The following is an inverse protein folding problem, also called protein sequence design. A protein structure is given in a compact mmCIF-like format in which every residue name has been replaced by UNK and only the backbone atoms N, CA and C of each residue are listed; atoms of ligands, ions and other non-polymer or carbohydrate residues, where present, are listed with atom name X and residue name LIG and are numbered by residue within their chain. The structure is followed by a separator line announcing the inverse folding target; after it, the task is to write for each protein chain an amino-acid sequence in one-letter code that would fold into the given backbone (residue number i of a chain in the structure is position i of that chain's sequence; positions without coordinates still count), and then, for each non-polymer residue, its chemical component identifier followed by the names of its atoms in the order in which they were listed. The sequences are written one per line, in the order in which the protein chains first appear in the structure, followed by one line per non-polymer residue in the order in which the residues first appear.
data_IF_385548051021
#
_entry.id   IF_385548051021
#
_cell.length_a   1.000
_cell.length_b   1.000
_cell.length_c   1.000
_cell.angle_alpha   90.00
_cell.angle_beta   90.00
_cell.angle_gamma   90.00
#
_symmetry.space_group_name_H-M   'P 1'
#
loop_
_entity.id
_entity.type
_entity.pdbx_description
1 polymer ?
#
# COMPACT_ATOMS: atom_id res chain seq x y z
N UNK A 1 -29.86 -29.31 1.70
CA UNK A 1 -28.97 -27.98 2.30
C UNK A 1 -28.25 -27.97 1.56
N UNK A 2 -28.44 -26.73 0.68
CA UNK A 2 -27.00 -26.54 -0.45
C UNK A 2 -26.22 -25.77 -0.22
N UNK A 3 -25.02 -26.19 -0.15
CA UNK A 3 -24.22 -25.27 0.02
C UNK A 3 -24.11 -24.55 -0.87
N UNK A 4 -24.55 -22.97 -0.42
CA UNK A 4 -24.08 -21.79 -1.50
C UNK A 4 -22.43 -21.61 -1.37
N UNK A 5 -21.99 -22.34 -2.22
CA UNK A 5 -20.07 -22.12 -2.48
C UNK A 5 -20.25 -20.20 -1.79
N UNK A 6 -19.01 -20.08 -0.93
CA UNK A 6 -19.26 -18.92 -0.53
C UNK A 6 -17.53 -18.14 -1.65
N UNK A 7 -18.08 -17.16 -2.24
CA UNK A 7 -17.48 -16.78 -3.36
C UNK A 7 -16.18 -16.07 -2.19
N UNK A 8 -14.81 -16.70 -2.35
CA UNK A 8 -13.81 -16.13 -2.14
C UNK A 8 -12.83 -15.56 -3.03
N UNK A 9 -12.10 -14.45 -3.06
CA UNK A 9 -11.00 -13.78 -3.97
C UNK A 9 -10.34 -14.35 -4.07
N UNK A 10 -9.68 -14.91 -5.48
CA UNK A 10 -8.51 -15.26 -5.91
C UNK A 10 -7.52 -14.48 -7.01
N UNK A 11 -6.32 -14.22 -6.42
CA UNK A 11 -5.49 -13.45 -7.46
C UNK A 11 -4.63 -14.60 -8.49
N UNK A 12 -5.25 -13.91 -9.66
CA UNK A 12 -5.44 -14.52 -10.99
C UNK A 12 -3.82 -14.61 -11.30
N UNK A 13 -2.83 -14.09 -10.79
CA UNK A 13 -1.51 -14.60 -10.60
C UNK A 13 -1.17 -13.49 -12.76
N UNK A 14 -1.87 -12.65 -13.31
CA UNK A 14 -1.95 -12.30 -14.47
C UNK A 14 -1.18 -11.70 -14.96
N UNK A 15 -0.51 -10.77 -13.89
CA UNK A 15 0.52 -9.89 -14.08
C UNK A 15 0.30 -8.62 -15.40
N UNK A 16 -0.79 -8.67 -15.33
CA UNK A 16 -1.34 -7.18 -16.05
C UNK A 16 -1.49 -6.14 -15.52
N UNK A 17 -3.26 -5.70 -14.74
CA UNK A 17 -3.12 -5.09 -14.44
C UNK A 17 -2.89 -4.30 -12.95
N UNK A 18 -2.63 -5.31 -11.94
CA UNK A 18 -2.08 -4.83 -10.90
C UNK A 18 -0.57 -4.54 -11.04
N UNK A 19 0.18 -4.71 -11.62
CA UNK A 19 1.70 -5.00 -12.04
C UNK A 19 2.26 -3.85 -13.47
N UNK A 20 0.83 -2.98 -13.72
CA UNK A 20 1.55 -2.46 -15.18
C UNK A 20 0.81 -1.38 -14.72
N UNK A 21 1.24 -0.22 -15.08
CA UNK A 21 1.33 1.39 -14.22
C UNK A 21 1.57 2.03 -15.18
N UNK A 22 0.58 2.95 -16.12
CA UNK A 22 0.42 3.59 -17.05
C UNK A 22 0.62 5.49 -16.61
N UNK A 23 0.23 5.55 -15.54
CA UNK A 23 -0.03 6.73 -14.26
C UNK A 23 0.70 6.88 -13.40
N UNK A 24 1.64 7.96 -13.18
CA UNK A 24 2.01 7.88 -12.00
C UNK A 24 0.86 7.78 -10.87
N UNK A 25 -0.13 8.16 -10.94
CA UNK A 25 -1.05 7.73 -9.52
C UNK A 25 -1.59 6.65 -9.54
N UNK A 26 -1.32 5.68 -10.30
CA UNK A 26 -1.65 4.03 -10.01
C UNK A 26 -0.64 3.64 -9.98
N UNK A 27 0.48 4.33 -9.16
CA UNK A 27 1.98 3.73 -8.53
C UNK A 27 1.58 3.29 -6.83
N UNK A 28 1.69 2.24 -6.59
CA UNK A 28 1.74 1.89 -5.52
C UNK A 28 2.49 2.51 -4.62
N UNK A 29 1.25 3.52 -3.04
CA UNK A 29 2.01 3.29 -2.28
C UNK A 29 2.65 2.51 -1.40
N UNK A 30 3.63 2.83 -0.43
CA UNK A 30 4.54 2.03 0.14
C UNK A 30 5.11 2.48 1.81
N UNK A 31 5.19 2.12 3.02
CA UNK A 31 5.44 2.84 4.17
C UNK A 31 6.74 2.37 3.87
N UNK A 32 7.69 3.27 4.87
CA UNK A 32 9.22 3.02 4.77
C UNK A 32 10.01 2.10 5.22
N UNK A 33 9.48 1.30 6.04
CA UNK A 33 10.20 -0.26 6.00
C UNK A 33 10.00 -1.07 4.70
N UNK A 34 8.25 -0.78 4.11
CA UNK A 34 8.74 -1.67 2.69
C UNK A 34 9.21 -1.11 1.37
N UNK A 35 9.51 -0.01 1.36
CA UNK A 35 10.30 0.78 0.80
C UNK A 35 11.84 0.32 1.10
N UNK A 36 12.40 0.36 2.41
CA UNK A 36 13.66 -0.45 2.56
C UNK A 36 13.53 -2.11 2.27
N UNK A 37 12.53 -2.62 2.74
CA UNK A 37 12.39 -3.89 2.06
C UNK A 37 12.52 -4.29 0.60
N UNK A 38 11.57 -3.54 -0.65
CA UNK A 38 12.16 -3.19 -1.59
C UNK A 38 13.32 -2.76 -2.35
N UNK A 39 13.91 -1.90 -1.90
CA UNK A 39 15.15 -1.88 -2.16
C UNK A 39 16.54 -2.81 -1.99
N UNK A 40 16.33 -3.18 -0.82
CA UNK A 40 17.27 -4.86 -0.12
C UNK A 40 17.03 -5.68 -1.51
N UNK A 41 16.00 -5.82 -1.91
CA UNK A 41 15.26 -6.78 -3.43
C UNK A 41 15.83 -6.21 -4.49
N UNK A 42 15.22 -4.97 -4.65
CA UNK A 42 16.09 -4.47 -5.74
C UNK A 42 17.21 -4.62 -6.00
N UNK A 43 18.52 -4.54 -5.08
CA UNK A 43 19.59 -4.61 -5.26
C UNK A 43 19.84 -6.06 -5.28
N UNK A 44 19.14 -6.78 -4.78
CA UNK A 44 19.68 -8.76 -4.91
C UNK A 44 19.09 -9.06 -6.48
N UNK A 45 18.22 -7.97 -6.86
CA UNK A 45 17.80 -8.74 -8.26
C UNK A 45 18.32 -7.80 -9.30
N UNK A 46 18.99 -6.89 -8.81
CA UNK A 46 19.58 -5.81 -10.14
C UNK A 46 18.72 -4.68 -10.90
N UNK A 47 17.50 -4.63 -10.01
CA UNK A 47 16.76 -4.05 -10.41
C UNK A 47 16.65 -2.40 -9.61
N UNK A 48 16.59 -1.08 -11.05
CA UNK A 48 16.44 0.02 -9.89
C UNK A 48 15.69 0.26 -9.65
N UNK A 49 14.84 0.52 -9.00
CA UNK A 49 13.62 1.21 -7.80
C UNK A 49 13.76 2.39 -7.67
N UNK A 50 12.47 3.44 -7.86
CA UNK A 50 12.41 4.95 -8.12
C UNK A 50 11.20 4.94 -6.71
N UNK A 51 11.67 6.20 -6.02
CA UNK A 51 10.30 6.32 -4.81
C UNK A 51 10.31 7.66 -4.28
N UNK A 52 9.39 8.36 -4.22
CA UNK A 52 9.23 9.88 -3.96
C UNK A 52 8.30 9.98 -2.95
N UNK A 53 8.88 10.80 -1.56
CA UNK A 53 7.82 11.26 -0.35
C UNK A 53 6.20 11.29 -1.14
N UNK A 54 5.38 10.91 -0.50
CA UNK A 54 3.70 11.04 -1.17
C UNK A 54 3.12 11.92 0.13
N UNK A 55 3.08 11.15 1.25
CA UNK A 55 2.48 11.79 2.23
C UNK A 55 3.12 11.88 3.31
N UNK A 56 2.71 12.75 3.93
CA UNK A 56 3.68 12.66 5.62
C UNK A 56 3.36 14.11 6.17
N UNK A 57 3.69 14.52 7.33
CA UNK A 57 3.67 15.83 8.39
C UNK A 57 4.39 16.20 8.63
N UNK A 58 4.37 18.00 8.38
CA UNK A 58 5.21 18.41 8.87
C UNK A 58 5.37 18.96 10.14
N UNK A 59 6.62 18.47 10.84
CA UNK A 59 7.22 17.94 12.29
C UNK A 59 7.51 19.28 12.71
N UNK A 60 8.77 19.80 12.19
CA UNK A 60 9.28 21.12 12.47
C UNK A 60 9.88 21.65 11.21
N UNK A 61 10.44 23.10 11.40
CA UNK A 61 10.69 23.99 10.24
C UNK A 61 11.93 23.00 9.19
N UNK A 62 11.52 22.79 7.92
CA UNK A 62 11.22 22.17 6.95
C UNK A 62 11.89 20.40 7.57
N UNK A 63 11.69 19.49 8.41
CA UNK A 63 11.41 18.48 8.64
C UNK A 63 10.25 17.70 8.58
N UNK A 64 10.05 16.79 7.95
CA UNK A 64 8.64 16.34 7.45
C UNK A 64 9.32 14.81 7.66
N UNK A 65 8.01 14.01 8.28
CA UNK A 65 7.92 12.92 8.50
C UNK A 65 7.22 11.98 7.71
N UNK A 66 7.96 11.27 6.09
CA UNK A 66 7.31 10.10 5.36
C UNK A 66 6.59 9.28 6.41
N UNK A 67 5.16 9.32 5.80
CA UNK A 67 4.52 8.40 5.75
C UNK A 67 4.26 7.04 5.21
N UNK A 68 3.92 7.89 3.37
CA UNK A 68 4.23 7.15 2.22
C UNK A 68 5.06 7.59 1.10
N UNK A 69 5.69 6.65 1.29
CA UNK A 69 6.49 6.80 -0.64
C UNK A 69 5.45 6.24 -1.42
N UNK A 70 5.53 6.58 -2.55
CA UNK A 70 4.81 6.85 -3.71
C UNK A 70 6.31 5.38 -4.60
N UNK A 71 5.93 4.17 -4.92
CA UNK A 71 6.95 4.02 -5.30
C UNK A 71 6.32 3.69 -7.27
N UNK A 72 7.34 4.76 -8.15
CA UNK A 72 7.32 5.12 -8.98
C UNK A 72 7.88 4.19 -10.04
N UNK A 73 6.81 3.37 -10.58
CA UNK A 73 6.75 2.15 -11.75
C UNK A 73 6.08 2.77 -12.97
N UNK A 74 7.10 2.77 -14.18
CA UNK A 74 6.81 3.26 -15.35
C UNK A 74 6.45 1.77 -16.57
N UNK A 75 5.04 1.22 -16.68
CA UNK A 75 5.09 -0.01 -17.56
C UNK A 75 4.95 -1.26 -16.09
N UNK A 76 5.26 -2.15 -16.39
CA UNK A 76 5.39 -3.55 -15.76
C UNK A 76 6.42 -3.32 -14.68
N UNK A 77 5.54 -4.02 -13.69
CA UNK A 77 6.43 -4.27 -12.48
C UNK A 77 7.80 -4.96 -12.12
N UNK A 78 8.61 -4.15 -11.73
CA UNK A 78 10.18 -4.89 -12.47
C UNK A 78 10.54 -6.02 -11.62
N UNK A 79 9.13 -6.57 -10.31
CA UNK A 79 9.29 -7.81 -9.93
C UNK A 79 8.55 -8.72 -10.48
N UNK A 80 8.41 -8.28 -11.90
CA UNK A 80 7.36 -9.64 -12.55
C UNK A 80 8.29 -10.17 -13.60
N UNK A 81 8.22 -11.76 -13.23
CA UNK A 81 8.97 -12.70 -14.03
C UNK A 81 8.57 -12.89 -15.49
N UNK A 82 9.10 -13.07 -16.43
CA UNK A 82 8.28 -13.17 -18.13
C UNK A 82 7.18 -13.97 -18.26
N UNK A 83 6.68 -14.85 -17.46
CA UNK A 83 6.16 -15.83 -17.03
C UNK A 83 4.82 -15.23 -16.64
N UNK A 84 4.49 -13.33 -16.50
CA UNK A 84 3.54 -12.70 -15.98
C UNK A 84 3.74 -13.20 -13.55
N UNK A 85 4.57 -13.96 -13.77
CA UNK A 85 4.31 -13.64 -12.36
C UNK A 85 5.50 -13.02 -11.52
N UNK A 86 4.73 -12.63 -10.23
CA UNK A 86 5.04 -11.69 -9.35
C UNK A 86 6.64 -12.61 -8.49
N UNK A 87 7.73 -12.28 -8.98
CA UNK A 87 8.82 -13.10 -8.26
C UNK A 87 8.90 -12.38 -6.75
N UNK A 88 8.32 -11.73 -6.25
CA UNK A 88 8.20 -11.37 -4.39
C UNK A 88 7.05 -11.69 -3.94
N UNK A 89 6.18 -12.62 -4.64
CA UNK A 89 4.81 -12.60 -4.10
C UNK A 89 4.78 -13.02 -2.14
N UNK A 90 5.38 -13.35 -1.69
CA UNK A 90 5.74 -13.65 -0.32
C UNK A 90 6.01 -12.22 0.16
N UNK A 91 6.56 -11.23 -0.24
CA UNK A 91 7.35 -9.85 0.04
C UNK A 91 7.07 -8.92 -0.27
N UNK A 92 5.87 -8.77 -1.21
CA UNK A 92 5.21 -7.83 -1.78
C UNK A 92 4.80 -6.84 -0.93
N UNK A 93 4.34 -5.66 -0.99
CA UNK A 93 3.71 -4.56 -0.26
C UNK A 93 2.75 -4.55 0.12
N UNK A 94 2.01 -4.19 0.98
CA UNK A 94 0.92 -4.34 1.74
C UNK A 94 -0.13 -3.53 0.79
N UNK A 95 -0.28 -2.42 -0.39
CA UNK A 95 -0.49 -2.10 -1.74
C UNK A 95 -1.24 -3.21 -2.60
N UNK A 96 0.41 -4.00 -2.76
CA UNK A 96 -0.29 -5.45 -3.52
C UNK A 96 -0.42 -6.59 -2.57
N UNK A 97 -0.93 -6.22 -1.27
CA UNK A 97 -0.98 -7.57 -0.51
C UNK A 97 -2.82 -7.46 -0.20
N UNK A 98 -3.42 -6.11 -0.43
CA UNK A 98 -4.70 -5.90 0.00
C UNK A 98 -5.33 -5.75 -1.61
N UNK A 99 -4.47 -5.59 -2.57
CA UNK A 99 -5.54 -5.76 -4.15
C UNK A 99 -6.50 -7.09 -4.43
N UNK A 100 -7.61 -6.46 -4.61
CA UNK A 100 -7.74 -5.65 -5.27
C UNK A 100 -8.79 -4.30 -4.42
N UNK A 101 -8.52 -4.59 -3.05
CA UNK A 101 -9.22 -3.35 -1.94
C UNK A 101 -8.38 -2.17 -1.94
N UNK A 102 -8.51 -1.27 -2.08
CA UNK A 102 -8.00 0.30 -2.22
C UNK A 102 -8.44 0.99 -0.69
N UNK A 103 -7.71 1.52 -0.27
CA UNK A 103 -7.80 2.40 0.70
C UNK A 103 -7.49 3.62 0.40
N UNK A 104 -8.65 4.59 0.42
CA UNK A 104 -9.04 6.17 0.38
C UNK A 104 -8.49 6.81 1.88
N UNK A 105 -6.88 6.81 1.49
CA UNK A 105 -6.24 7.60 2.73
C UNK A 105 -6.99 9.07 3.18
N UNK A 106 -7.50 9.85 2.20
CA UNK A 106 -8.05 11.06 2.29
C UNK A 106 -9.18 11.00 2.65
N UNK A 107 -10.61 10.32 2.89
CA UNK A 107 -11.74 10.29 3.12
C UNK A 107 -11.86 8.78 3.80
N UNK A 108 -10.86 8.22 4.08
CA UNK A 108 -11.20 6.96 4.97
C UNK A 108 -12.52 6.15 4.60
N UNK A 109 -12.50 5.81 3.07
CA UNK A 109 -13.14 5.23 2.69
C UNK A 109 -11.99 3.24 2.43
N UNK A 110 -12.88 2.47 2.00
CA UNK A 110 -12.37 1.12 1.52
C UNK A 110 -13.25 0.69 0.23
N UNK A 111 -12.79 0.84 -0.90
CA UNK A 111 -13.04 0.71 -2.17
C UNK A 111 -12.00 -0.37 -3.11
N UNK A 112 -13.14 -1.25 -3.85
CA UNK A 112 -12.59 -2.04 -4.67
C UNK A 112 -11.87 -1.90 -5.93
N UNK A 113 -11.49 -2.25 -6.41
CA UNK A 113 -10.76 -1.93 -7.72
C UNK A 113 -11.85 -2.53 -8.86
N UNK A 114 -12.54 -2.15 -9.85
CA UNK A 114 -13.19 -2.36 -11.18
C UNK A 114 -12.14 -2.95 -11.94
N UNK A 115 -10.74 -2.72 -11.91
CA UNK A 115 -9.87 -2.97 -12.75
C UNK A 115 -9.17 -4.83 -12.77
N UNK A 116 -10.01 -5.45 -11.97
CA UNK A 116 -9.42 -6.47 -11.81
C UNK A 116 -10.21 -7.35 -12.24
N UNK A 117 -9.76 -7.98 -13.01
CA UNK A 117 -10.71 -8.86 -14.20
C UNK A 117 -11.76 -9.94 -13.11
N UNK A 118 -11.44 -10.24 -12.25
CA UNK A 118 -11.94 -11.57 -11.44
C UNK A 118 -13.21 -10.60 -10.90
N UNK A 119 -12.99 -9.37 -10.38
CA UNK A 119 -14.17 -8.07 -10.16
C UNK A 119 -15.10 -8.07 -11.01
N UNK A 120 -14.79 -7.88 -12.07
CA UNK A 120 -15.44 -7.27 -13.20
C UNK A 120 -16.68 -8.68 -13.63
N UNK A 121 -15.43 -9.97 -13.81
CA UNK A 121 -16.16 -11.27 -13.30
C UNK A 121 -17.77 -11.85 -12.43
N UNK A 122 -17.13 -11.07 -11.17
CA UNK A 122 -18.25 -11.03 -10.51
C UNK A 122 -18.93 -10.01 -9.44
N UNK A 123 -19.37 -9.12 -10.22
CA UNK A 123 -19.59 -7.94 -9.99
C UNK A 123 -20.65 -7.73 -9.38
N UNK A 124 -21.58 -8.38 -9.58
CA UNK A 124 -23.09 -8.67 -9.09
C UNK A 124 -22.96 -9.53 -7.82
N UNK A 125 -22.29 -10.44 -7.56
CA UNK A 125 -22.24 -11.35 -6.45
C UNK A 125 -21.51 -10.39 -5.59
N UNK A 126 -20.39 -9.83 -5.63
CA UNK A 126 -19.71 -8.79 -4.53
C UNK A 126 -20.41 -7.54 -4.01
N UNK A 127 -21.10 -6.98 -4.91
CA UNK A 127 -22.55 -6.08 -4.78
C UNK A 127 -23.04 -6.14 -3.20
N UNK A 128 -23.78 -7.13 -3.48
CA UNK A 128 -24.16 -8.18 -2.32
C UNK A 128 -23.71 -8.85 -0.98
N UNK A 129 -22.21 -8.57 -0.74
CA UNK A 129 -21.59 -9.86 -0.22
C UNK A 129 -20.62 -8.46 0.93
N UNK A 130 -20.71 -9.48 2.24
CA UNK A 130 -19.57 -9.40 2.65
C UNK A 130 -18.08 -8.66 2.25
N UNK A 131 -17.52 -7.73 2.15
CA UNK A 131 -16.00 -7.88 1.91
C UNK A 131 -14.99 -8.69 2.61
N UNK A 132 -15.53 -8.69 3.78
CA UNK A 132 -14.18 -9.59 4.75
C UNK A 132 -14.48 -11.32 4.75
N UNK A 133 -15.57 -11.47 3.72
CA UNK A 133 -15.56 -13.00 3.51
C UNK A 133 -15.60 -12.92 1.92
N UNK A 134 -15.66 -12.18 1.35
CA UNK A 134 -14.93 -11.80 -0.16
C UNK A 134 -13.62 -12.27 -0.34
N UNK A 135 -12.71 -11.62 0.18
CA UNK A 135 -11.48 -10.56 0.07
C UNK A 135 -10.79 -11.24 1.58
N UNK A 136 -10.92 -12.20 2.09
CA UNK A 136 -10.92 -12.24 3.41
C UNK A 136 -8.88 -12.49 3.85
N UNK A 137 -8.29 -12.62 2.94
CA UNK A 137 -6.93 -12.22 3.12
C UNK A 137 -6.53 -10.04 3.29
N UNK A 138 -7.30 -10.10 1.65
CA UNK A 138 -7.08 -8.69 1.64
C UNK A 138 -7.64 -7.75 2.23
N UNK A 139 -8.56 -7.81 3.02
CA UNK A 139 -9.19 -7.50 3.84
C UNK A 139 -8.94 -7.34 5.07
N UNK A 140 -8.04 -8.35 5.89
CA UNK A 140 -7.11 -8.67 7.02
C UNK A 140 -5.65 -7.23 6.82
N UNK A 141 -5.13 -7.33 5.58
CA UNK A 141 -4.07 -6.41 5.19
C UNK A 141 -4.40 -4.78 5.04
N UNK A 142 -6.07 -4.86 4.36
CA UNK A 142 -6.65 -3.62 4.62
C UNK A 142 -6.77 -2.79 5.84
N UNK A 143 -7.35 -3.68 6.75
CA UNK A 143 -7.52 -3.17 8.06
C UNK A 143 -6.16 -2.95 8.77
N UNK A 144 -5.32 -3.59 8.43
CA UNK A 144 -3.71 -3.65 9.45
C UNK A 144 -3.45 -1.98 8.36
N UNK A 145 -3.08 -1.96 7.36
CA UNK A 145 -3.13 -0.65 6.89
C UNK A 145 -3.87 0.38 7.23
N UNK A 146 -5.41 0.24 7.51
CA UNK A 146 -5.76 1.06 8.15
C UNK A 146 -5.74 1.68 9.74
N UNK A 147 -5.58 0.94 10.46
CA UNK A 147 -5.41 0.65 11.75
C UNK A 147 -3.72 1.71 11.43
N UNK A 148 -2.72 1.06 11.34
CA UNK A 148 -1.15 1.98 11.24
C UNK A 148 -1.56 3.17 11.18
N UNK A 149 -2.53 3.69 9.82
CA UNK A 149 -2.39 4.90 9.13
C UNK A 149 -3.37 5.58 10.51
N UNK A 150 -4.53 5.15 11.23
CA UNK A 150 -4.93 5.99 12.28
C UNK A 150 -3.93 6.57 13.51
N UNK A 151 -3.03 4.87 14.34
CA UNK A 151 -2.13 5.40 15.16
C UNK A 151 -1.15 6.33 14.58
N UNK A 152 -0.82 7.09 13.45
CA UNK A 152 0.04 7.71 12.93
C UNK A 152 -0.51 8.60 12.95
N UNK A 153 -1.54 8.97 12.68
CA UNK A 153 -2.78 10.24 11.93
C UNK A 153 -3.20 11.06 13.83
N UNK A 154 -3.33 9.96 15.01
CA UNK A 154 -3.50 10.31 16.68
C UNK A 154 -2.07 10.59 16.80
N UNK A 155 -1.45 10.29 17.12
CA UNK A 155 0.20 10.67 17.15
C UNK A 155 0.10 12.25 16.43
N UNK A 156 0.30 12.62 15.18
CA UNK A 156 0.41 13.61 14.88
C UNK A 156 -0.33 14.42 15.05
N UNK A 157 -1.60 13.95 15.14
CA UNK A 157 -2.10 15.26 15.60
C UNK A 157 -2.08 15.68 17.33
N UNK A 158 -1.67 14.52 18.05
CA UNK A 158 -1.25 15.06 19.46
C UNK A 158 0.27 15.82 19.83
N UNK A 159 0.43 15.75 18.69
CA UNK A 159 2.27 16.56 18.48
C UNK A 159 1.87 17.99 17.92
N UNK A 160 0.06 18.29 16.98
CA UNK A 160 -0.16 19.30 16.58
C UNK A 160 0.68 19.35 15.13
N UNK A 161 1.38 18.20 14.73
CA UNK A 161 2.27 18.04 13.27
C UNK A 161 1.18 18.46 11.96
N UNK A 162 1.55 18.85 10.84
CA UNK A 162 0.87 19.66 9.47
C UNK A 162 0.35 18.10 8.49
N UNK A 163 -0.37 17.86 8.58
CA UNK A 163 -0.34 16.57 7.21
C UNK A 163 -0.31 17.94 5.77
N UNK A 164 0.83 16.39 5.36
CA UNK A 164 1.20 17.48 3.63
C UNK A 164 0.95 16.18 3.11
N UNK A 165 0.30 16.44 1.64
CA UNK A 165 0.99 15.64 0.18
C UNK A 165 1.95 16.42 -0.33
N UNK A 166 3.23 15.73 -0.46
CA UNK A 166 4.33 15.80 -1.69
C UNK A 166 4.04 16.47 -2.90
N UNK A 167 4.37 17.21 -3.29
CA UNK A 167 3.94 18.06 -4.94
C UNK A 167 5.36 17.67 -5.28
N UNK A 168 5.65 17.64 -6.73
CA UNK A 168 7.07 18.15 -7.50
C UNK A 168 7.80 19.57 -6.74
N UNK A 169 6.52 20.35 -6.43
CA UNK A 169 7.46 21.77 -5.88
C UNK A 169 8.17 21.66 -4.25
N UNK A 170 7.62 21.03 -3.46
CA UNK A 170 7.80 20.84 -2.20
C UNK A 170 9.11 20.16 -2.58
N UNK A 171 9.00 19.05 -3.14
CA UNK A 171 9.99 18.31 -3.08
C UNK A 171 11.59 18.75 -3.91
N UNK A 172 11.27 19.71 -3.93
CA UNK A 172 12.81 20.97 -5.00
C UNK A 172 13.04 22.10 -4.02
N UNK A 173 12.19 22.32 -3.32
CA UNK A 173 12.73 23.20 -1.97
C UNK A 173 14.35 23.01 -1.76
N UNK A 174 15.20 23.83 -1.67
CA UNK A 174 16.30 23.25 -0.84
C UNK A 174 16.16 23.33 0.86
N UNK A 175 17.25 22.52 1.66
CA UNK A 175 17.37 22.53 2.71
C UNK A 175 16.23 21.73 3.49
N UNK A 176 15.33 20.60 2.59
CA UNK A 176 14.06 20.00 3.47
C UNK A 176 15.10 18.64 4.15
N UNK A 177 14.29 18.45 5.18
CA UNK A 177 15.18 17.06 5.68
C UNK A 177 13.81 16.07 5.75
N UNK A 178 14.18 14.73 5.18
CA UNK A 178 13.06 14.17 5.36
C UNK A 178 13.44 12.61 6.26
N UNK A 179 12.73 12.51 7.15
CA UNK A 179 12.43 11.18 8.06
C UNK A 179 11.54 10.35 8.01
N UNK A 180 11.99 9.39 7.83
CA UNK A 180 11.02 8.06 8.08
C UNK A 180 10.13 8.20 9.22
N UNK A 181 8.72 7.93 9.01
CA UNK A 181 7.55 8.13 10.43
C UNK A 181 7.98 7.08 11.19
N UNK A 182 8.34 5.89 10.66
CA UNK A 182 8.80 4.57 11.47
C UNK A 182 9.78 4.65 12.94
N UNK A 183 10.77 5.49 12.34
CA UNK A 183 12.18 6.05 12.96
C UNK A 183 11.61 7.01 14.13
N UNK A 184 10.68 7.62 14.11
CA UNK A 184 10.14 8.57 15.23
C UNK A 184 9.41 7.36 16.17
N UNK A 185 8.29 6.80 15.49
CA UNK A 185 6.99 5.67 16.22
C UNK A 185 7.62 4.80 17.11
N UNK A 186 9.05 4.37 17.09
CA UNK A 186 9.86 3.23 17.59
C UNK A 186 8.48 2.06 17.80
N UNK A 187 8.66 0.84 16.81
CA UNK A 187 7.60 -0.39 16.90
C UNK A 187 6.20 -0.25 16.80
N UNK A 188 5.74 0.75 15.53
CA UNK A 188 4.90 0.14 14.97
C UNK A 188 4.09 -0.74 14.44
N UNK A 189 5.03 -1.64 13.96
CA UNK A 189 4.70 -3.36 13.52
C UNK A 189 4.33 -4.23 14.95
N UNK A 190 5.25 -4.07 16.13
CA UNK A 190 4.68 -4.72 17.29
C UNK A 190 3.57 -4.31 17.90
N UNK A 191 2.94 -3.29 17.62
CA UNK A 191 1.96 -3.19 18.15
C UNK A 191 0.71 -3.58 17.70
N UNK A 192 0.59 -4.56 16.30
CA UNK A 192 -0.08 -4.33 15.22
C UNK A 192 0.16 -6.22 14.83
N UNK A 193 1.28 -7.38 15.20
CA UNK A 193 1.50 -8.04 15.07
C UNK A 193 0.67 -9.41 16.27
N UNK A 194 0.21 -8.69 17.74
CA UNK A 194 -0.34 -9.45 18.67
C UNK A 194 -1.95 -10.19 18.34
N UNK A 195 -2.20 -10.15 16.71
CA UNK A 195 -3.34 -10.64 16.33
C UNK A 195 -3.43 -12.20 15.13
N UNK A 196 -1.87 -12.21 14.65
CA UNK A 196 -2.03 -13.08 13.80
C UNK A 196 -1.44 -14.82 14.31
N UNK A 197 -1.34 -14.34 15.81
CA UNK A 197 -0.80 -15.81 16.87
C UNK A 197 -2.07 -16.19 17.67
N UNK A 198 -3.61 -16.03 17.18
CA UNK A 198 -4.51 -16.82 18.13
C UNK A 198 -5.60 -17.12 17.44
#
# INVERSE_FOLDING_TARGET
MWHKEMLEFKCMLCGDICCNFQHINDSPLVFPWEKRTLLELGKRYDRKLVFKPYLGYEIDNNIYAVVFYRWIINGKCPFLSEKGICTIHGKKPYSCKMFPLIIGIDDNTLRVSGACPWITRYLEKIRNSDPSKVFRNEYKIAVKVFVIIKIIEEFAKSNGWKRIIFTSKELERKNIIFVDIDSILNNIEKTIDYDDER
#
